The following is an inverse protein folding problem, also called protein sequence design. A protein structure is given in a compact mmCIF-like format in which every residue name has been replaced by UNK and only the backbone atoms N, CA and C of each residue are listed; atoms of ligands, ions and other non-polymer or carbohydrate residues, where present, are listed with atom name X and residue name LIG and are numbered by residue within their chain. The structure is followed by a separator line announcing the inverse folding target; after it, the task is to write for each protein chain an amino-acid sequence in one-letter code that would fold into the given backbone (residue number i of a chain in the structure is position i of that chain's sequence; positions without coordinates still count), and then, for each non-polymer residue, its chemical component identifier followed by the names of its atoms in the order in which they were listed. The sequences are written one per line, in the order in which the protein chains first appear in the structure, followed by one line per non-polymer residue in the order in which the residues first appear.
data_IF_928874841008
#
_entry.id   IF_928874841008
#
_cell.length_a   1.000
_cell.length_b   1.000
_cell.length_c   1.000
_cell.angle_alpha   90.00
_cell.angle_beta   90.00
_cell.angle_gamma   90.00
#
_symmetry.space_group_name_H-M   'P 1'
#
loop_
_entity.id
_entity.type
_entity.pdbx_description
1 polymer ?
#
# COMPACT_ATOMS: atom_id res chain seq x y z
N UNK A 1 1.17 -48.79 28.48
CA UNK A 1 -0.10 -48.16 27.68
C UNK A 1 -1.04 -47.10 29.25
N UNK A 2 -0.44 -45.63 28.86
CA UNK A 2 -1.61 -44.55 29.57
C UNK A 2 -2.15 -43.65 28.76
N UNK A 3 -3.33 -43.89 28.92
CA UNK A 3 -4.23 -43.08 28.17
C UNK A 3 -4.47 -41.80 28.62
N UNK A 4 -3.92 -40.68 28.42
CA UNK A 4 -4.03 -39.21 29.34
C UNK A 4 -5.38 -38.84 28.91
N UNK A 5 -6.48 -39.16 29.94
CA UNK A 5 -7.90 -38.33 29.38
C UNK A 5 -7.77 -37.35 29.42
N UNK A 6 -7.85 -36.30 28.55
CA UNK A 6 -8.39 -35.22 28.21
C UNK A 6 -9.60 -34.47 28.81
N UNK A 7 -9.49 -34.10 30.00
CA UNK A 7 -10.86 -33.78 31.17
C UNK A 7 -11.29 -32.49 30.30
N UNK A 8 -12.56 -32.34 29.99
CA UNK A 8 -13.00 -31.01 29.13
C UNK A 8 -13.21 -30.18 30.15
N UNK A 9 -12.63 -29.45 29.31
CA UNK A 9 -12.02 -27.33 30.23
C UNK A 9 -13.28 -26.52 30.62
N UNK A 10 -13.66 -25.70 31.63
CA UNK A 10 -14.68 -24.88 31.42
C UNK A 10 -14.46 -23.69 31.38
N UNK A 11 -15.01 -23.02 30.27
CA UNK A 11 -14.11 -21.71 29.67
C UNK A 11 -14.74 -20.76 30.46
N UNK A 12 -15.39 -21.17 31.58
CA UNK A 12 -15.97 -19.66 32.37
C UNK A 12 -14.96 -19.43 33.80
N UNK A 13 -13.71 -19.86 33.71
CA UNK A 13 -13.12 -19.14 34.52
C UNK A 13 -12.22 -19.04 33.77
N UNK A 14 -11.01 -17.73 34.10
CA UNK A 14 -9.46 -17.31 34.39
C UNK A 14 -9.82 -16.03 33.82
N UNK A 15 -9.10 -15.01 34.26
CA UNK A 15 -7.84 -14.20 34.04
C UNK A 15 -7.72 -13.44 33.24
N UNK A 16 -7.49 -11.51 33.39
CA UNK A 16 -8.19 -10.18 33.28
C UNK A 16 -6.91 -10.42 31.91
N UNK A 17 -6.15 -11.52 31.61
CA UNK A 17 -4.94 -11.45 30.33
C UNK A 17 -5.05 -12.14 29.09
N UNK A 18 -5.91 -13.02 28.85
CA UNK A 18 -6.70 -13.79 27.93
C UNK A 18 -5.70 -14.44 27.37
N UNK A 19 -4.49 -14.70 27.75
CA UNK A 19 -3.25 -14.91 27.24
C UNK A 19 -3.04 -16.70 27.59
N UNK A 20 -3.09 -17.65 26.47
CA UNK A 20 -3.34 -19.21 26.51
C UNK A 20 -1.72 -19.27 26.25
N UNK A 21 -1.47 -20.60 26.84
CA UNK A 21 -0.09 -20.90 26.11
C UNK A 21 -0.52 -22.02 25.16
N UNK A 22 0.38 -21.76 24.01
CA UNK A 22 -0.49 -22.41 22.76
C UNK A 22 -0.02 -24.07 23.07
N UNK A 23 0.96 -24.06 23.64
CA UNK A 23 1.53 -25.80 23.86
C UNK A 23 0.74 -26.28 24.62
N UNK A 24 -0.07 -25.91 25.08
CA UNK A 24 -1.35 -26.67 26.01
C UNK A 24 -2.95 -26.36 25.60
N UNK A 25 -2.89 -25.97 24.16
CA UNK A 25 -3.94 -25.75 24.17
C UNK A 25 -4.52 -26.79 23.08
N UNK A 26 -5.79 -27.78 23.34
CA UNK A 26 -5.90 -28.80 21.70
C UNK A 26 -6.51 -27.76 20.65
N UNK A 27 -6.17 -28.54 19.20
CA UNK A 27 -6.87 -28.15 18.35
C UNK A 27 -8.27 -26.78 18.06
N UNK A 28 -9.32 -27.98 18.98
CA UNK A 28 -10.64 -26.97 19.06
C UNK A 28 -10.57 -25.92 19.65
N UNK A 29 -9.70 -26.01 21.32
CA UNK A 29 -9.81 -24.31 22.17
C UNK A 29 -8.98 -23.81 21.47
N UNK A 30 -8.11 -23.95 20.55
CA UNK A 30 -7.15 -22.85 19.71
C UNK A 30 -8.04 -22.27 18.70
N UNK A 31 -9.15 -23.00 18.02
CA UNK A 31 -9.90 -22.23 16.93
C UNK A 31 -11.18 -21.11 17.82
N UNK A 32 -11.69 -21.76 18.72
CA UNK A 32 -12.61 -21.04 19.62
C UNK A 32 -12.13 -19.49 20.34
N UNK A 33 -10.34 -19.83 20.57
CA UNK A 33 -9.86 -18.54 21.11
C UNK A 33 -9.66 -17.64 19.92
N UNK A 34 -9.29 -18.01 18.99
CA UNK A 34 -9.42 -17.18 17.60
C UNK A 34 -10.52 -16.41 17.09
N UNK A 35 -11.66 -17.97 17.37
CA UNK A 35 -13.33 -16.76 17.01
C UNK A 35 -13.49 -15.94 17.80
N UNK A 36 -13.32 -16.12 19.48
CA UNK A 36 -13.63 -14.88 20.82
C UNK A 36 -12.68 -13.70 20.20
N UNK A 37 -10.91 -13.50 19.63
CA UNK A 37 -10.58 -12.52 19.66
C UNK A 37 -10.72 -12.04 18.12
N UNK A 38 -11.51 -12.91 17.30
CA UNK A 38 -11.99 -11.95 15.96
C UNK A 38 -13.32 -11.05 16.08
N UNK A 39 -14.17 -11.78 17.23
CA UNK A 39 -15.28 -11.09 17.41
C UNK A 39 -14.99 -10.01 19.04
N UNK A 40 -13.84 -9.93 19.07
CA UNK A 40 -13.52 -8.66 19.87
C UNK A 40 -12.85 -7.45 18.74
N UNK A 41 -12.36 -7.89 18.25
CA UNK A 41 -11.38 -7.49 16.94
C UNK A 41 -12.39 -6.43 15.84
N UNK A 42 -13.79 -7.54 15.74
CA UNK A 42 -14.98 -6.65 15.11
C UNK A 42 -15.66 -5.44 15.88
N UNK A 43 -16.13 -5.23 17.12
CA UNK A 43 -15.99 -4.48 18.10
C UNK A 43 -15.55 -3.21 18.37
N UNK A 44 -13.77 -3.65 18.23
CA UNK A 44 -12.63 -2.68 18.55
C UNK A 44 -13.32 -1.69 17.19
N UNK A 45 -13.22 -1.93 16.14
CA UNK A 45 -13.39 -0.89 15.21
C UNK A 45 -14.42 0.08 15.09
N UNK A 46 -15.65 -0.56 16.03
CA UNK A 46 -16.62 0.30 16.10
C UNK A 46 -16.55 1.31 17.53
N UNK A 47 -15.70 1.04 18.76
CA UNK A 47 -15.43 1.53 19.13
C UNK A 47 -13.91 2.91 19.22
N UNK A 48 -13.52 2.42 18.68
CA UNK A 48 -12.29 3.40 17.30
C UNK A 48 -13.12 4.25 16.84
N UNK A 49 -13.95 3.77 16.16
CA UNK A 49 -14.69 4.94 15.21
C UNK A 49 -15.41 6.04 16.20
N UNK A 50 -15.91 5.43 16.99
CA UNK A 50 -16.19 5.87 18.40
C UNK A 50 -15.73 7.26 19.72
N UNK A 51 -14.69 6.50 19.17
CA UNK A 51 -13.85 7.57 19.79
C UNK A 51 -13.31 8.98 18.73
N UNK A 52 -12.96 8.29 17.67
CA UNK A 52 -12.48 9.39 16.32
C UNK A 52 -13.61 10.25 16.20
N UNK A 53 -14.70 9.63 16.20
CA UNK A 53 -16.26 10.46 16.07
C UNK A 53 -16.32 11.78 17.34
N UNK A 54 -15.88 11.37 18.81
CA UNK A 54 -16.10 12.23 19.42
C UNK A 54 -14.79 13.29 19.67
N UNK A 55 -13.68 12.42 18.82
CA UNK A 55 -12.34 13.94 19.11
C UNK A 55 -13.05 14.44 17.95
N UNK A 56 -13.49 14.21 16.80
CA UNK A 56 -13.70 15.43 15.60
C UNK A 56 -14.76 15.64 15.83
N UNK A 57 -15.85 15.48 16.22
CA UNK A 57 -17.21 16.44 16.79
C UNK A 57 -16.94 17.37 17.66
N UNK A 58 -16.27 16.98 18.74
CA UNK A 58 -15.74 18.36 20.08
C UNK A 58 -14.58 18.80 20.03
N UNK A 59 -13.90 18.73 18.51
CA UNK A 59 -13.04 19.23 18.10
C UNK A 59 -11.68 18.98 18.92
N UNK A 60 -11.41 17.80 20.10
CA UNK A 60 -10.41 18.03 20.56
C UNK A 60 -8.68 17.68 20.16
N UNK A 61 -8.93 17.56 18.93
CA UNK A 61 -7.57 17.42 17.93
C UNK A 61 -6.54 19.05 18.65
N UNK A 62 -7.85 19.65 18.76
CA UNK A 62 -6.85 21.33 18.67
C UNK A 62 -5.82 21.10 20.06
N UNK A 63 -5.97 20.59 20.97
CA UNK A 63 -5.46 20.41 22.48
C UNK A 63 -4.05 20.33 21.84
N UNK A 64 -3.65 19.72 21.02
CA UNK A 64 -2.27 19.36 20.47
C UNK A 64 -1.60 19.85 19.21
N UNK A 65 -2.83 20.79 19.00
CA UNK A 65 -2.68 21.83 17.74
C UNK A 65 -2.69 21.38 16.65
N UNK A 66 -3.43 20.30 16.33
CA UNK A 66 -3.77 19.89 15.01
C UNK A 66 -4.52 20.56 14.38
N UNK A 67 -4.76 20.65 13.02
CA UNK A 67 -5.87 21.15 12.23
C UNK A 67 -7.32 20.59 11.94
N UNK A 68 -7.23 19.30 12.50
CA UNK A 68 -8.32 18.07 11.85
C UNK A 68 -7.88 17.15 12.61
N UNK A 69 -9.15 16.10 12.67
CA UNK A 69 -8.67 14.93 13.17
C UNK A 69 -7.84 13.81 12.15
N UNK A 70 -7.73 14.18 11.23
CA UNK A 70 -7.01 13.34 9.86
C UNK A 70 -5.58 13.32 10.32
N UNK A 71 -4.54 15.01 10.58
CA UNK A 71 -3.39 15.00 11.10
C UNK A 71 -3.56 14.45 12.44
N UNK A 72 -4.10 14.65 13.16
CA UNK A 72 -4.14 14.03 14.62
C UNK A 72 -3.98 12.32 14.80
N UNK A 73 -4.79 11.75 13.56
CA UNK A 73 -4.95 10.29 13.45
C UNK A 73 -3.43 9.94 12.93
N UNK A 74 -3.20 10.77 12.23
CA UNK A 74 -2.29 10.27 10.89
C UNK A 74 -0.64 10.16 11.78
N UNK A 75 -0.75 11.30 12.93
CA UNK A 75 0.94 11.07 13.72
C UNK A 75 0.44 10.36 15.15
N UNK A 76 -0.29 10.57 15.71
CA UNK A 76 -0.82 9.97 17.01
C UNK A 76 -0.55 8.00 16.57
N UNK A 77 -1.59 7.72 15.62
CA UNK A 77 -1.73 6.17 15.64
C UNK A 77 -1.40 5.63 14.21
N UNK A 78 -0.81 6.70 13.44
CA UNK A 78 -0.44 6.08 11.59
C UNK A 78 -1.50 5.37 11.01
N UNK A 79 -2.48 6.03 11.05
CA UNK A 79 -4.27 5.79 10.30
C UNK A 79 -4.06 7.12 9.02
N UNK A 80 -4.22 6.90 7.99
CA UNK A 80 -4.47 6.98 6.66
C UNK A 80 -5.83 7.85 7.64
N UNK A 81 -5.86 9.18 6.68
CA UNK A 81 -7.48 9.79 6.09
C UNK A 81 -8.39 8.46 6.05
N UNK A 82 -7.94 7.83 5.02
CA UNK A 82 -9.28 6.95 4.61
C UNK A 82 -9.56 5.88 5.22
N UNK A 83 -8.32 5.25 6.46
CA UNK A 83 -8.88 4.95 7.37
C UNK A 83 -10.07 5.28 8.74
N UNK A 84 -9.40 6.70 8.88
CA UNK A 84 -10.25 7.30 10.22
C UNK A 84 -11.61 7.51 9.48
N UNK A 85 -11.97 7.97 8.07
CA UNK A 85 -13.42 7.99 7.45
C UNK A 85 -14.26 6.59 7.56
N UNK A 86 -13.44 5.57 7.50
CA UNK A 86 -13.88 4.52 7.49
C UNK A 86 -14.42 3.83 8.58
N UNK A 87 -13.10 4.02 9.62
CA UNK A 87 -13.95 3.43 11.10
C UNK A 87 -15.11 4.65 11.77
N UNK A 88 -15.11 5.63 11.29
CA UNK A 88 -15.95 6.59 11.91
C UNK A 88 -17.84 6.60 11.09
N UNK A 89 -17.49 6.09 9.33
CA UNK A 89 -18.79 5.37 9.01
C UNK A 89 -19.21 4.18 9.36
N UNK A 90 -18.44 3.60 9.86
CA UNK A 90 -18.79 2.26 10.73
C UNK A 90 -19.17 2.40 11.82
N UNK A 91 -18.49 2.98 12.60
CA UNK A 91 -19.44 3.25 13.87
C UNK A 91 -20.99 4.32 13.72
N UNK A 92 -21.48 5.71 12.88
CA UNK A 92 -22.19 6.04 12.64
C UNK A 92 -23.40 4.98 11.98
N UNK A 93 -23.10 4.01 11.15
CA UNK A 93 -24.14 3.20 10.61
C UNK A 93 -24.52 1.90 11.09
N UNK A 94 -23.41 1.10 12.22
CA UNK A 94 -23.02 -0.14 12.67
C UNK A 94 -23.23 -0.23 14.23
N UNK A 95 -23.10 0.85 14.58
CA UNK A 95 -23.08 0.89 16.48
C UNK A 95 -24.31 0.90 16.76
N UNK A 96 -24.66 0.45 18.06
CA UNK A 96 -25.93 0.89 18.53
C UNK A 96 -27.00 2.47 18.89
N UNK A 97 -27.51 2.87 18.46
CA UNK A 97 -28.56 4.08 17.90
C UNK A 97 -27.66 5.03 17.23
N UNK A 98 -26.64 4.46 16.53
CA UNK A 98 -25.81 5.39 15.74
C UNK A 98 -24.80 6.51 16.45
N UNK A 99 -25.01 5.74 17.51
CA UNK A 99 -24.08 6.56 18.32
C UNK A 99 -23.45 6.04 19.81
N UNK A 100 -22.86 4.93 19.79
CA UNK A 100 -22.21 3.86 20.55
C UNK A 100 -21.10 2.97 20.51
N UNK A 101 -20.32 3.20 21.27
CA UNK A 101 -18.90 2.27 21.47
C UNK A 101 -19.37 1.17 21.19
N UNK A 102 -20.37 0.50 21.11
CA UNK A 102 -20.75 -1.07 20.76
C UNK A 102 -21.82 -1.12 19.58
N UNK A 103 -21.26 -2.71 18.91
CA UNK A 103 -21.80 -2.66 17.44
C UNK A 103 -23.52 -3.10 17.94
N UNK A 104 -24.48 -3.25 17.27
CA UNK A 104 -25.58 -2.97 17.14
C UNK A 104 -25.75 -4.92 16.88
N UNK A 105 -26.25 -5.44 17.92
CA UNK A 105 -26.59 -6.89 18.13
C UNK A 105 -27.20 -7.68 16.08
N UNK A 106 -27.71 -6.50 15.53
CA UNK A 106 -28.54 -6.90 14.39
C UNK A 106 -27.22 -7.37 13.41
N UNK A 107 -25.89 -6.89 13.52
CA UNK A 107 -24.51 -6.85 12.89
C UNK A 107 -23.97 -7.61 13.88
N UNK A 108 -23.72 -8.56 14.69
CA UNK A 108 -23.47 -9.34 15.64
C UNK A 108 -23.04 -10.60 14.62
N UNK A 109 -21.36 -11.15 14.39
CA UNK A 109 -21.26 -12.05 13.51
C UNK A 109 -20.42 -11.68 11.54
N UNK A 110 -20.89 -10.23 11.70
CA UNK A 110 -20.52 -9.57 10.19
C UNK A 110 -18.58 -9.46 10.81
N UNK A 111 -17.96 -9.40 9.97
CA UNK A 111 -16.71 -9.31 9.94
C UNK A 111 -16.45 -7.42 9.42
N UNK A 112 -15.00 -6.88 9.46
CA UNK A 112 -14.77 -5.45 8.76
C UNK A 112 -15.18 -5.50 7.50
N UNK A 113 -14.90 -6.25 6.78
CA UNK A 113 -14.64 -6.48 5.39
C UNK A 113 -16.08 -6.24 4.40
N UNK A 114 -16.73 -7.06 5.13
CA UNK A 114 -18.61 -7.54 5.04
C UNK A 114 -19.41 -6.48 5.63
N UNK A 115 -18.45 -5.10 6.63
CA UNK A 115 -19.14 -3.45 6.85
C UNK A 115 -18.81 -3.05 6.04
N UNK A 116 -17.40 -2.95 5.73
CA UNK A 116 -17.24 -2.10 4.47
C UNK A 116 -17.85 -2.12 3.31
N UNK A 117 -18.10 -3.62 2.96
CA UNK A 117 -19.01 -3.41 1.63
C UNK A 117 -20.81 -3.13 1.49
N UNK A 118 -20.84 -3.27 2.91
CA UNK A 118 -22.00 -2.77 3.67
C UNK A 118 -23.12 -1.24 4.07
N UNK A 119 -21.32 -0.48 3.49
CA UNK A 119 -21.37 1.11 4.07
C UNK A 119 -22.37 1.57 2.61
N UNK A 120 -22.80 1.73 1.76
CA UNK A 120 -23.13 2.20 0.53
C UNK A 120 -24.50 1.45 0.89
N UNK A 121 -24.59 0.64 1.35
CA UNK A 121 -26.31 -0.12 1.02
C UNK A 121 -27.17 0.78 1.75
N UNK A 122 -28.27 0.83 1.19
CA UNK A 122 -29.67 1.15 1.98
C UNK A 122 -30.81 0.08 2.97
N UNK A 123 -30.91 0.70 4.16
CA UNK A 123 -31.93 -0.31 4.57
C UNK A 123 -32.43 -1.06 4.33
N UNK A 124 -33.12 -0.84 3.30
CA UNK A 124 -33.91 -2.22 2.11
C UNK A 124 -33.16 -3.74 1.71
N UNK A 125 -31.48 -2.83 1.50
CA UNK A 125 -30.55 -4.39 0.62
C UNK A 125 -29.72 -4.74 2.08
N UNK A 126 -29.59 -4.04 3.03
CA UNK A 126 -29.22 -4.25 4.26
C UNK A 126 -30.18 -5.56 4.96
N UNK A 127 -31.13 -5.68 5.15
CA UNK A 127 -31.91 -6.85 5.53
C UNK A 127 -31.40 -8.06 4.60
N UNK A 128 -31.47 -8.05 3.50
CA UNK A 128 -31.06 -9.29 2.53
C UNK A 128 -29.76 -9.53 2.87
N UNK A 129 -28.67 -8.83 3.60
CA UNK A 129 -27.56 -9.44 3.56
C UNK A 129 -27.14 -10.54 5.59
N UNK A 130 -26.82 -11.40 5.18
CA UNK A 130 -26.55 -12.16 6.66
C UNK A 130 -25.18 -12.30 6.86
N UNK A 131 -24.60 -12.45 7.95
CA UNK A 131 -23.28 -12.66 8.62
C UNK A 131 -22.85 -13.86 7.71
N UNK A 132 -23.38 -14.92 7.37
CA UNK A 132 -22.71 -16.10 6.80
C UNK A 132 -22.30 -15.78 5.24
N UNK A 133 -22.95 -14.34 4.17
CA UNK A 133 -23.15 -14.26 3.57
C UNK A 133 -21.05 -13.90 2.84
N UNK A 134 -20.47 -14.36 1.90
CA UNK A 134 -19.22 -13.97 1.63
C UNK A 134 -19.17 -12.33 1.00
N UNK A 135 -18.33 -11.63 1.11
CA UNK A 135 -18.07 -10.55 0.44
C UNK A 135 -18.54 -10.36 -0.74
N UNK A 136 -18.51 -11.18 -1.63
CA UNK A 136 -18.71 -11.50 -3.06
C UNK A 136 -20.12 -11.53 -3.16
N UNK A 137 -20.29 -11.98 -2.25
CA UNK A 137 -22.12 -12.03 -2.49
C UNK A 137 -22.65 -11.18 -2.29
N UNK A 138 -22.54 -10.07 -1.03
CA UNK A 138 -22.62 -8.87 -0.74
C UNK A 138 -22.48 -7.75 -1.50
N UNK A 139 -21.56 -7.92 -2.56
CA UNK A 139 -20.99 -7.41 -4.05
C UNK A 139 -21.82 -7.69 -5.02
N UNK A 140 -22.60 -8.66 -5.35
CA UNK A 140 -23.86 -9.12 -5.75
C UNK A 140 -25.03 -8.63 -5.84
N UNK A 141 -25.45 -8.31 -4.59
CA UNK A 141 -26.20 -7.30 -4.15
C UNK A 141 -26.24 -6.24 -4.71
N UNK A 142 -25.11 -5.80 -4.44
CA UNK A 142 -25.11 -4.18 -4.93
C UNK A 142 -25.48 -3.65 -6.45
N UNK A 143 -24.59 -5.12 -7.09
CA UNK A 143 -24.26 -4.81 -8.16
C UNK A 143 -25.75 -5.03 -9.37
N UNK A 144 -27.02 -6.22 -8.73
CA UNK A 144 -28.21 -6.49 -9.10
C UNK A 144 -28.83 -5.40 -8.54
N UNK A 145 -28.97 -4.15 -7.64
CA UNK A 145 -29.42 -2.90 -7.25
C UNK A 145 -28.99 -2.19 -8.53
N UNK A 146 -27.59 -1.84 -9.05
CA UNK A 146 -27.53 -0.85 -10.22
C UNK A 146 -27.68 -1.41 -11.04
N UNK A 147 -28.41 -2.72 -11.81
CA UNK A 147 -29.18 -3.54 -12.80
C UNK A 147 -30.34 -3.10 -12.85
N UNK A 148 -30.98 -2.81 -11.44
CA UNK A 148 -32.86 -2.44 -11.21
C UNK A 148 -32.95 -1.27 -11.55
N UNK A 149 -32.01 -0.49 -10.80
CA UNK A 149 -32.57 1.01 -11.11
C UNK A 149 -32.41 2.08 -12.39
N UNK A 150 -32.11 0.87 -13.47
CA UNK A 150 -31.91 1.26 -15.11
C UNK A 150 -32.02 3.25 -14.91
N UNK A 151 -30.67 3.12 -14.55
CA UNK A 151 -30.03 5.13 -15.07
C UNK A 151 -28.81 4.80 -15.77
N UNK A 152 -28.63 5.19 -17.43
CA UNK A 152 -27.18 5.68 -17.49
C UNK A 152 -26.81 6.98 -16.83
N UNK A 153 -25.32 6.96 -16.32
CA UNK A 153 -24.85 7.35 -15.87
C UNK A 153 -25.19 9.36 -15.06
N UNK A 154 -25.89 9.05 -13.97
CA UNK A 154 -25.82 10.47 -13.31
C UNK A 154 -26.52 9.89 -11.73
N UNK A 155 -25.94 9.05 -11.21
CA UNK A 155 -25.65 9.84 -9.77
C UNK A 155 -24.22 9.85 -9.27
N UNK A 156 -23.63 10.64 -9.47
CA UNK A 156 -22.58 10.49 -8.60
C UNK A 156 -23.10 11.10 -7.20
N UNK A 157 -23.22 9.67 -6.00
CA UNK A 157 -23.58 10.22 -5.02
C UNK A 157 -22.65 8.66 -4.06
N UNK A 158 -21.05 9.40 -4.04
CA UNK A 158 -20.10 9.96 -3.36
C UNK A 158 -20.40 11.32 -3.45
N UNK A 159 -21.33 11.74 -3.09
CA UNK A 159 -20.82 13.30 -3.13
C UNK A 159 -19.59 13.75 -2.63
N UNK A 160 -18.85 14.70 -3.51
CA UNK A 160 -17.51 15.50 -3.14
C UNK A 160 -18.57 16.28 -2.13
N UNK A 161 -18.50 16.42 -1.20
CA UNK A 161 -18.69 17.19 -0.14
C UNK A 161 -17.46 18.33 -0.71
N UNK A 162 -18.04 19.37 -0.85
CA UNK A 162 -17.92 20.54 -1.15
C UNK A 162 -17.64 20.93 0.15
N UNK A 163 -16.79 20.64 0.78
CA UNK A 163 -15.84 21.24 2.00
C UNK A 163 -15.86 23.08 1.50
N UNK A 164 -16.57 24.17 2.73
CA UNK A 164 -16.58 24.91 2.42
C UNK A 164 -14.89 25.79 2.71
N UNK A 165 -14.31 25.59 1.81
CA UNK A 165 -12.92 26.10 1.42
C UNK A 165 -12.47 25.69 0.04
N UNK A 166 -13.43 24.33 -0.33
CA UNK A 166 -12.42 24.45 -1.76
C UNK A 166 -12.99 25.04 -2.86
N UNK A 167 -11.30 25.87 -3.18
CA UNK A 167 -11.28 26.62 -4.46
C UNK A 167 -11.62 26.07 -5.69
N UNK A 168 -12.36 26.40 -6.86
CA UNK A 168 -12.58 25.77 -7.83
C UNK A 168 -11.45 27.08 -8.78
N UNK A 169 -10.41 26.20 -9.07
CA UNK A 169 -9.51 26.93 -10.08
C UNK A 169 -10.29 27.07 -11.05
N UNK A 170 -11.02 26.98 -11.71
CA UNK A 170 -12.29 27.39 -12.78
C UNK A 170 -12.45 28.60 -12.51
N UNK A 171 -13.21 29.23 -11.63
CA UNK A 171 -13.64 30.08 -10.87
C UNK A 171 -12.74 31.03 -10.29
N UNK A 172 -11.79 30.55 -9.30
CA UNK A 172 -10.77 31.38 -8.73
C UNK A 172 -9.54 31.73 -9.86
N UNK A 173 -9.26 31.08 -10.47
CA UNK A 173 -8.00 31.32 -11.24
C UNK A 173 -8.36 31.10 -12.81
N UNK A 174 -9.44 31.72 -13.74
CA UNK A 174 -9.65 31.87 -14.94
C UNK A 174 -8.05 31.68 -15.67
N UNK A 175 -7.34 32.60 -15.48
CA UNK A 175 -5.86 32.91 -16.34
C UNK A 175 -5.07 31.19 -16.28
N UNK A 176 -5.12 30.26 -15.67
CA UNK A 176 -4.65 29.08 -15.61
C UNK A 176 -5.07 28.06 -16.99
N UNK A 177 -6.76 28.68 -17.29
CA UNK A 177 -7.74 27.63 -18.02
C UNK A 177 -6.74 27.56 -19.34
N UNK A 178 -6.49 26.77 -19.90
CA UNK A 178 -6.05 26.54 -21.39
C UNK A 178 -7.05 26.98 -22.47
N UNK A 179 -7.02 28.01 -23.33
CA UNK A 179 -7.61 28.07 -24.17
C UNK A 179 -8.51 26.96 -24.91
N UNK A 180 -9.38 27.27 -25.04
CA UNK A 180 -10.48 26.07 -26.02
C UNK A 180 -10.30 26.53 -27.57
N UNK A 181 -10.05 25.76 -28.47
CA UNK A 181 -8.90 25.51 -29.27
C UNK A 181 -7.96 26.05 -30.01
N UNK A 182 -7.07 25.71 -30.15
CA UNK A 182 -7.24 24.97 -31.43
C UNK A 182 -5.26 24.16 -31.62
N UNK A 183 -5.57 23.51 -32.52
CA UNK A 183 -4.81 21.93 -32.82
C UNK A 183 -3.08 22.06 -32.58
N UNK A 184 -2.58 21.41 -32.54
CA UNK A 184 -0.74 20.42 -32.18
C UNK A 184 -0.09 21.09 -31.11
N UNK A 185 -0.34 20.55 -29.80
CA UNK A 185 0.78 20.92 -28.55
C UNK A 185 1.54 19.87 -28.49
N UNK A 186 1.77 19.13 -29.03
CA UNK A 186 2.61 18.17 -28.32
C UNK A 186 4.28 18.80 -29.20
N UNK A 187 4.57 19.94 -29.63
CA UNK A 187 5.64 19.95 -30.09
C UNK A 187 6.31 21.92 -29.37
N UNK A 188 4.79 22.06 -28.64
CA UNK A 188 5.98 23.11 -27.73
C UNK A 188 5.38 23.42 -26.28
N UNK A 189 5.50 22.02 -25.89
CA UNK A 189 5.34 21.69 -24.18
C UNK A 189 6.54 20.62 -24.03
N UNK A 190 7.57 20.61 -25.06
CA UNK A 190 8.91 20.22 -24.78
C UNK A 190 10.36 21.39 -24.67
N UNK A 191 9.25 22.64 -25.27
CA UNK A 191 10.84 23.88 -25.33
C UNK A 191 10.24 24.84 -23.85
N UNK A 192 9.10 24.63 -23.12
CA UNK A 192 8.83 25.44 -21.73
C UNK A 192 9.23 24.48 -20.86
N UNK A 193 9.31 23.36 -20.53
CA UNK A 193 9.53 22.61 -19.60
C UNK A 193 11.81 22.91 -19.44
N UNK A 194 12.18 22.91 -20.53
CA UNK A 194 13.67 23.20 -20.63
C UNK A 194 14.15 24.73 -20.67
N UNK A 195 13.18 25.57 -19.97
CA UNK A 195 13.31 26.98 -20.51
C UNK A 195 12.96 27.74 -18.54
N UNK A 196 12.69 26.61 -17.83
CA UNK A 196 12.72 27.20 -16.16
C UNK A 196 13.67 27.27 -15.58
N UNK A 197 15.12 27.15 -15.43
CA UNK A 197 16.04 27.19 -15.09
C UNK A 197 17.05 27.85 -15.46
N UNK A 198 16.47 29.37 -15.31
CA UNK A 198 17.36 30.75 -15.32
C UNK A 198 18.17 30.66 -14.17
N UNK A 199 19.45 30.24 -13.77
CA UNK A 199 20.77 30.54 -13.49
C UNK A 199 20.33 32.32 -13.94
N UNK A 200 21.14 32.87 -12.92
CA UNK A 200 21.01 34.33 -12.73
C UNK A 200 22.37 35.17 -13.73
N UNK A 201 21.93 35.89 -14.31
CA UNK A 201 22.99 36.21 -16.14
C UNK A 201 24.21 36.74 -14.94
N UNK A 202 25.05 36.56 -15.76
CA UNK A 202 25.89 38.20 -15.76
C UNK A 202 26.56 37.86 -17.18
N UNK A 203 26.06 39.73 -17.86
CA UNK A 203 26.41 40.16 -19.14
C UNK A 203 27.07 40.12 -20.07
N UNK A 204 26.89 40.25 -21.28
CA UNK A 204 27.35 40.91 -22.58
C UNK A 204 28.16 39.93 -23.12
N UNK A 205 27.46 39.50 -24.26
CA UNK A 205 28.01 39.62 -26.07
C UNK A 205 28.84 38.59 -26.15
N UNK A 206 29.21 37.54 -26.52
CA UNK A 206 29.78 37.86 -28.04
C UNK A 206 29.53 36.47 -28.97
N UNK A 207 28.83 36.76 -29.98
CA UNK A 207 28.91 35.35 -31.46
C UNK A 207 29.54 34.48 -31.26
N UNK A 208 29.23 33.19 -31.13
CA UNK A 208 30.66 32.17 -32.45
C UNK A 208 29.61 31.30 -32.39
N UNK A 209 30.28 30.92 -34.00
CA UNK A 209 29.70 29.73 -34.76
C UNK A 209 29.05 28.33 -34.31
N UNK A 210 28.28 27.79 -34.95
CA UNK A 210 27.84 26.29 -34.56
C UNK A 210 29.08 25.69 -35.47
N UNK A 211 30.00 25.18 -34.72
CA UNK A 211 30.74 23.90 -34.82
C UNK A 211 30.48 22.39 -33.92
N UNK A 212 29.89 21.30 -34.03
CA UNK A 212 30.29 20.18 -34.67
C UNK A 212 31.00 19.18 -32.80
N UNK A 213 31.48 20.74 -32.11
CA UNK A 213 32.19 20.04 -30.54
C UNK A 213 31.76 18.98 -29.47
N UNK A 214 30.15 19.93 -29.51
CA UNK A 214 29.11 19.48 -28.44
C UNK A 214 28.80 17.93 -28.19
N UNK A 215 28.32 17.03 -28.95
CA UNK A 215 27.72 15.91 -29.10
C UNK A 215 28.81 14.94 -29.03
N UNK A 216 30.20 14.62 -29.14
CA UNK A 216 30.97 14.00 -28.91
C UNK A 216 31.16 14.27 -27.15
N UNK A 217 31.24 15.73 -26.73
CA UNK A 217 31.67 15.68 -25.39
C UNK A 217 30.34 15.58 -24.32
N UNK A 218 29.32 15.64 -25.05
CA UNK A 218 28.03 14.87 -24.12
C UNK A 218 27.79 13.31 -24.10
N UNK A 219 28.29 12.62 -25.14
CA UNK A 219 28.17 11.45 -25.09
C UNK A 219 29.68 10.47 -23.99
N UNK A 220 30.01 11.64 -24.14
CA UNK A 220 31.32 11.17 -23.31
C UNK A 220 30.97 11.02 -21.68
N UNK A 221 31.05 11.80 -21.78
CA UNK A 221 30.24 12.69 -19.99
C UNK A 221 29.12 11.90 -19.21
N UNK A 222 28.07 11.29 -19.67
CA UNK A 222 27.10 10.08 -19.04
C UNK A 222 27.67 8.38 -19.65
N UNK A 223 28.74 8.49 -19.67
CA UNK A 223 29.16 6.93 -19.27
C UNK A 223 29.98 7.25 -17.71
N UNK A 224 29.21 7.12 -17.39
CA UNK A 224 29.86 6.42 -15.75
C UNK A 224 29.94 5.21 -15.64
N UNK A 225 31.67 4.98 -15.26
CA UNK A 225 31.85 3.78 -15.41
C UNK A 225 32.05 2.90 -14.34
N UNK A 226 30.61 2.64 -13.83
CA UNK A 226 30.39 1.00 -12.90
C UNK A 226 29.75 -0.12 -13.73
N UNK A 227 31.06 -0.44 -14.18
CA UNK A 227 31.39 -1.75 -14.36
C UNK A 227 31.61 -2.27 -13.29
N UNK A 228 30.73 -2.47 -12.25
CA UNK A 228 30.58 -3.59 -11.42
C UNK A 228 31.08 -4.89 -12.01
N UNK A 229 32.03 -5.34 -12.16
CA UNK A 229 32.35 -7.22 -12.19
C UNK A 229 31.50 -7.85 -11.70
N UNK A 230 29.64 -7.99 -12.40
CA UNK A 230 29.14 -8.41 -11.70
C UNK A 230 29.78 -9.96 -11.63
N UNK A 231 29.19 -11.18 -10.78
CA UNK A 231 30.18 -12.48 -10.72
C UNK A 231 28.71 -13.22 -11.75
N UNK A 232 29.02 -14.19 -12.26
CA UNK A 232 28.42 -14.93 -12.79
C UNK A 232 27.42 -15.95 -12.51
N UNK A 233 26.58 -15.78 -12.71
CA UNK A 233 25.16 -16.91 -11.82
C UNK A 233 25.81 -17.99 -11.65
N UNK A 234 26.06 -18.80 -10.34
CA UNK A 234 26.28 -20.08 -10.32
C UNK A 234 25.01 -21.07 -10.70
N UNK A 235 25.06 -22.31 -10.72
CA UNK A 235 24.48 -23.36 -11.01
C UNK A 235 23.42 -23.85 -9.87
N UNK A 236 22.07 -22.99 -9.84
CA UNK A 236 21.27 -23.31 -8.68
C UNK A 236 20.42 -24.21 -8.62
N UNK A 237 20.82 -25.52 -7.93
CA UNK A 237 20.09 -26.85 -8.14
C UNK A 237 19.10 -26.74 -7.58
N UNK A 238 18.70 -26.42 -6.19
CA UNK A 238 17.50 -27.05 -5.77
C UNK A 238 17.57 -25.69 -4.59
N UNK A 239 15.88 -25.62 -4.07
CA UNK A 239 15.32 -24.08 -3.82
C UNK A 239 16.98 -23.56 -2.29
N UNK A 240 17.06 -24.65 -1.37
CA UNK A 240 18.38 -24.15 -0.73
C UNK A 240 19.68 -23.12 -1.29
N UNK A 241 19.86 -23.49 -2.76
CA UNK A 241 20.78 -22.85 -3.34
C UNK A 241 20.35 -21.70 -3.48
N UNK A 242 19.65 -21.53 -4.02
CA UNK A 242 18.47 -20.17 -4.50
C UNK A 242 18.48 -19.42 -3.01
N UNK A 243 18.40 -19.44 -2.23
CA UNK A 243 18.03 -18.65 -0.98
C UNK A 243 19.70 -18.42 -0.40
N UNK A 244 20.46 -19.37 -0.22
CA UNK A 244 21.57 -18.56 0.05
C UNK A 244 22.31 -17.74 -1.02
N UNK A 245 22.14 -18.21 -2.09
CA UNK A 245 22.44 -16.72 -3.45
C UNK A 245 22.01 -15.26 -3.17
N UNK A 246 20.66 -15.60 -2.66
CA UNK A 246 19.50 -14.14 -2.43
C UNK A 246 20.66 -13.48 -1.40
N UNK A 247 20.91 -14.45 -0.19
CA UNK A 247 21.25 -13.60 0.91
C UNK A 247 22.32 -12.85 1.00
N UNK A 248 23.40 -13.60 -0.16
CA UNK A 248 24.67 -13.30 -0.64
C UNK A 248 24.46 -11.91 -1.56
N UNK A 249 23.52 -11.01 -1.70
CA UNK A 249 23.71 -9.94 -2.14
C UNK A 249 24.81 -9.10 -2.27
N UNK A 250 24.84 -8.96 -1.41
CA UNK A 250 26.21 -8.12 -1.10
C UNK A 250 27.70 -8.18 -2.15
N UNK A 251 27.76 -9.81 -2.57
CA UNK A 251 28.72 -10.03 -3.34
C UNK A 251 28.54 -9.91 -4.73
N UNK A 252 27.47 -9.37 -5.23
CA UNK A 252 26.78 -9.01 -6.76
C UNK A 252 27.67 -7.50 -6.45
N UNK A 253 28.30 -7.19 -5.84
CA UNK A 253 28.65 -5.66 -5.79
C UNK A 253 27.75 -4.64 -5.63
N UNK A 254 28.23 -3.49 -4.74
CA UNK A 254 27.38 -2.32 -3.94
C UNK A 254 27.04 -1.43 -5.77
N UNK A 255 25.99 -1.37 -6.33
CA UNK A 255 25.28 -0.61 -7.80
C UNK A 255 25.38 1.34 -7.31
N UNK A 256 24.77 1.26 -6.00
CA UNK A 256 25.03 2.87 -5.41
C UNK A 256 24.19 3.08 -4.70
N UNK A 257 24.69 3.96 -3.55
CA UNK A 257 24.54 4.07 -2.28
C UNK A 257 23.64 5.69 -2.65
N UNK A 258 22.20 5.97 -1.98
CA UNK A 258 21.58 7.41 -1.86
C UNK A 258 21.88 7.62 -0.21
N UNK A 259 23.17 8.54 -0.41
CA UNK A 259 23.33 9.41 0.89
C UNK A 259 22.25 10.04 1.88
N UNK A 260 20.82 10.84 1.08
CA UNK A 260 20.24 11.37 1.64
C UNK A 260 19.13 10.70 2.29
N UNK A 261 18.56 9.46 1.44
CA UNK A 261 17.85 8.43 2.12
C UNK A 261 17.98 7.43 2.92
N UNK A 262 20.10 7.18 3.02
CA UNK A 262 20.59 6.23 3.70
C UNK A 262 20.06 4.50 2.95
N UNK A 263 20.33 4.55 1.87
CA UNK A 263 20.10 3.20 1.20
C UNK A 263 21.19 2.66 0.16
N UNK A 264 21.48 1.30 0.42
CA UNK A 264 22.44 0.83 -0.52
C UNK A 264 21.71 -0.03 -1.54
N UNK A 265 22.12 0.12 -2.69
CA UNK A 265 21.02 -0.75 -3.61
C UNK A 265 22.31 -1.56 -4.27
N UNK A 266 22.22 -3.19 -4.57
CA UNK A 266 22.06 -3.93 -5.31
C UNK A 266 22.05 -4.01 -6.32
N UNK A 267 22.94 -4.76 -7.42
CA UNK A 267 22.10 -4.92 -8.77
C UNK A 267 22.37 -6.47 -9.13
N UNK A 268 21.83 -7.59 -10.00
CA UNK A 268 21.92 -8.40 -10.84
C UNK A 268 21.29 -8.15 -12.04
N UNK A 269 22.14 -8.35 -12.84
CA UNK A 269 21.24 -8.48 -14.53
C UNK A 269 21.31 -9.52 -14.94
N UNK A 270 20.48 -10.29 -15.43
CA UNK A 270 20.15 -11.50 -15.77
C UNK A 270 20.26 -11.85 -17.31
N UNK A 271 21.00 -12.89 -17.81
CA UNK A 271 21.35 -12.97 -19.50
C UNK A 271 19.56 -12.76 -20.34
N UNK A 272 18.74 -13.36 -19.35
CA UNK A 272 17.34 -12.57 -20.34
C UNK A 272 16.61 -10.93 -20.54
N UNK A 273 17.98 -10.44 -20.01
CA UNK A 273 17.43 -9.28 -20.06
C UNK A 273 16.45 -8.75 -18.53
N UNK A 274 16.36 -9.42 -18.13
CA UNK A 274 15.45 -9.36 -16.48
C UNK A 274 16.83 -8.50 -15.62
N UNK A 275 16.41 -7.92 -14.80
CA UNK A 275 16.95 -7.12 -13.19
C UNK A 275 16.39 -7.64 -12.50
N UNK A 276 17.41 -7.81 -11.35
CA UNK A 276 17.24 -7.90 -9.84
C UNK A 276 17.84 -6.82 -8.75
N UNK A 277 17.25 -6.15 -8.11
CA UNK A 277 17.93 -5.25 -7.12
C UNK A 277 16.85 -5.36 -5.62
N UNK A 278 18.26 -5.38 -5.11
CA UNK A 278 17.84 -4.97 -4.09
C UNK A 278 18.36 -3.81 -3.06
N UNK A 279 16.97 -3.36 -1.93
CA UNK A 279 17.35 -1.96 -0.85
C UNK A 279 17.73 -2.96 -0.12
N UNK A 280 18.95 -2.52 1.04
CA UNK A 280 19.55 -2.37 1.78
C UNK A 280 19.18 -1.43 2.40
N UNK A 281 18.43 -1.12 3.88
CA UNK A 281 18.22 0.10 4.65
C UNK A 281 19.28 -0.62 6.38
N UNK A 282 20.46 0.11 6.22
CA UNK A 282 21.08 -0.71 7.21
C UNK A 282 20.78 -0.14 8.52
N UNK A 283 20.70 -0.67 9.73
CA UNK A 283 20.69 -0.15 11.19
C UNK A 283 19.00 0.26 11.28
N UNK A 284 17.85 -0.25 10.70
CA UNK A 284 16.61 0.20 10.93
C UNK A 284 16.08 -0.11 12.27
N UNK A 285 15.41 0.74 13.12
CA UNK A 285 14.62 0.44 14.12
C UNK A 285 13.40 -0.54 13.79
N UNK A 286 13.25 -2.21 14.23
CA UNK A 286 11.59 -2.69 14.27
C UNK A 286 11.00 -1.45 14.58
N UNK A 287 9.90 -1.82 14.22
CA UNK A 287 8.26 -1.19 14.23
C UNK A 287 7.80 -1.52 15.29
N UNK A 288 8.31 -2.79 15.73
CA UNK A 288 7.49 -3.52 16.71
C UNK A 288 8.65 -3.92 18.23
N UNK A 289 9.72 -3.63 18.48
CA UNK A 289 10.95 -3.91 19.08
C UNK A 289 11.84 -2.80 19.13
N UNK A 290 12.73 -3.39 20.13
CA UNK A 290 13.99 -1.99 20.17
C UNK A 290 15.03 -2.74 19.33
N UNK A 291 14.97 -3.97 18.59
CA UNK A 291 16.35 -4.51 17.83
C UNK A 291 16.62 -3.39 16.50
N UNK A 292 17.50 -3.31 16.81
CA UNK A 292 17.87 -2.34 15.39
C UNK A 292 18.48 -3.40 14.13
N UNK A 293 18.14 -3.81 12.96
CA UNK A 293 18.94 -4.70 11.47
C UNK A 293 18.81 -4.21 10.52
N UNK A 294 19.46 -4.79 9.39
CA UNK A 294 19.25 -4.28 8.19
C UNK A 294 18.17 -4.99 7.60
N UNK A 295 17.15 -3.72 7.34
CA UNK A 295 16.04 -4.25 6.27
C UNK A 295 16.33 -4.55 4.86
N UNK A 296 16.18 -5.54 4.07
CA UNK A 296 16.13 -5.72 2.74
C UNK A 296 14.79 -6.08 2.23
N UNK A 297 14.87 -5.56 1.01
CA UNK A 297 13.81 -5.51 0.33
C UNK A 297 14.30 -5.83 -1.08
N UNK A 298 13.98 -6.85 -2.06
CA UNK A 298 14.25 -7.11 -3.27
C UNK A 298 13.19 -6.94 -4.00
N UNK A 299 13.58 -6.46 -5.47
CA UNK A 299 12.82 -5.55 -6.57
C UNK A 299 13.12 -6.29 -7.80
N UNK A 300 12.53 -7.90 -8.29
CA UNK A 300 12.76 -7.61 -9.47
C UNK A 300 11.68 -7.14 -10.62
N UNK A 301 12.49 -6.91 -11.82
CA UNK A 301 11.76 -6.20 -12.93
C UNK A 301 12.12 -7.21 -13.71
N UNK A 302 10.81 -8.03 -13.97
CA UNK A 302 10.89 -8.69 -15.03
C UNK A 302 10.97 -8.18 -16.29
N UNK A 303 11.72 -9.10 -17.51
CA UNK A 303 11.44 -8.89 -19.25
C UNK A 303 10.55 -10.08 -19.82
N UNK A 304 9.66 -9.41 -20.96
CA UNK A 304 8.68 -10.64 -21.50
C UNK A 304 7.79 -11.19 -20.31
N UNK A 305 7.61 -10.78 -19.29
CA UNK A 305 6.61 -10.70 -18.25
C UNK A 305 4.89 -11.32 -18.92
N UNK A 306 4.66 -12.13 -19.07
CA UNK A 306 2.81 -12.07 -19.71
C UNK A 306 2.29 -12.15 -18.59
N UNK A 307 1.23 -11.47 -18.86
CA UNK A 307 -0.05 -11.70 -17.90
C UNK A 307 -1.46 -11.31 -18.61
N UNK A 308 -2.67 -12.22 -18.71
CA UNK A 308 -3.69 -12.31 -19.45
C UNK A 308 -3.18 -12.32 -21.04
N UNK A 309 -2.15 -13.07 -21.32
CA UNK A 309 -1.71 -13.54 -22.85
C UNK A 309 -0.89 -11.85 -23.23
N UNK A 310 -0.93 -10.66 -22.63
CA UNK A 310 -0.30 -9.84 -22.82
C UNK A 310 1.07 -9.79 -22.44
N UNK A 311 2.39 -10.03 -23.23
CA UNK A 311 4.16 -9.84 -22.69
C UNK A 311 3.92 -8.59 -22.47
N UNK A 312 5.21 -8.01 -21.70
CA UNK A 312 5.15 -6.77 -21.46
C UNK A 312 6.46 -6.78 -20.78
N UNK A 313 7.44 -5.97 -20.79
CA UNK A 313 9.09 -5.62 -19.72
C UNK A 313 8.50 -4.53 -18.17
N UNK A 314 8.46 -5.29 -17.52
CA UNK A 314 8.52 -4.64 -16.22
C UNK A 314 9.06 -3.61 -16.20
N UNK A 315 8.25 -2.19 -15.25
CA UNK A 315 8.83 -0.59 -15.04
C UNK A 315 9.34 -1.16 -13.52
N UNK A 316 10.75 -0.90 -12.79
CA UNK A 316 11.02 -0.21 -11.47
C UNK A 316 9.25 0.13 -10.72
N UNK A 317 8.90 -0.30 -9.27
CA UNK A 317 8.12 -0.47 -8.27
C UNK A 317 8.80 -0.66 -7.62
N UNK A 318 8.59 0.35 -6.52
CA UNK A 318 8.59 0.14 -4.48
C UNK A 318 8.57 -1.25 -4.14
N UNK A 319 7.40 -1.91 -4.83
CA UNK A 319 6.69 -2.90 -4.21
C UNK A 319 7.78 -4.37 -4.12
N UNK A 320 7.99 -4.68 -2.93
CA UNK A 320 8.97 -6.00 -2.89
C UNK A 320 8.61 -7.14 -3.41
N UNK A 321 9.61 -7.84 -3.96
CA UNK A 321 9.01 -9.25 -4.24
C UNK A 321 9.28 -9.84 -2.78
N UNK A 322 8.69 -11.23 -2.73
CA UNK A 322 8.48 -12.47 -1.49
C UNK A 322 10.13 -13.23 -1.87
N UNK A 323 10.90 -13.43 -0.99
CA UNK A 323 11.80 -15.00 -1.51
C UNK A 323 11.09 -16.18 -2.31
N UNK A 324 10.44 -16.48 -2.40
CA UNK A 324 9.43 -17.86 -2.45
C UNK A 324 8.80 -17.46 -4.10
N UNK A 325 8.58 -16.22 -4.74
CA UNK A 325 8.79 -15.47 -6.19
C UNK A 325 10.06 -15.65 -6.62
N UNK A 326 10.95 -15.29 -5.95
CA UNK A 326 12.24 -15.19 -6.82
C UNK A 326 13.58 -16.18 -6.97
N UNK A 327 12.67 -17.69 -5.86
CA UNK A 327 12.96 -18.59 -5.78
C UNK A 327 12.93 -19.17 -7.45
N UNK A 328 11.37 -19.25 -7.36
CA UNK A 328 10.46 -19.37 -9.06
C UNK A 328 10.65 -19.15 -9.97
N UNK A 329 11.36 -17.94 -10.07
CA UNK A 329 12.23 -16.77 -11.24
C UNK A 329 13.27 -17.49 -11.18
N UNK A 330 14.10 -17.61 -10.23
CA UNK A 330 15.68 -17.92 -10.23
C UNK A 330 15.65 -19.44 -11.16
N UNK A 331 14.88 -20.41 -10.11
CA UNK A 331 14.36 -21.61 -11.17
C UNK A 331 13.96 -21.61 -12.66
N UNK A 332 13.11 -20.62 -12.81
CA UNK A 332 12.73 -21.17 -14.41
C UNK A 332 13.39 -20.70 -15.34
N UNK A 333 14.94 -19.49 -14.80
CA UNK A 333 15.85 -19.16 -15.04
C UNK A 333 16.34 -20.07 -15.96
N UNK A 334 16.94 -21.26 -15.10
CA UNK A 334 17.66 -22.08 -15.01
C UNK A 334 17.66 -23.56 -15.94
N UNK A 335 15.98 -23.65 -15.92
CA UNK A 335 15.61 -24.70 -16.60
C UNK A 335 15.61 -24.28 -18.37
N UNK A 336 16.05 -23.10 -18.65
CA UNK A 336 16.08 -22.99 -19.77
C UNK A 336 17.84 -23.34 -20.30
#
# INVERSE_FOLDING_TARGET
MNEMAVKPFNVMNLGNAGLFNPKEMGYKDSLDVIKDESVKIQKSFVKIGWYLKHIRDDKLYMEDGYANIYECAADQFGYSQSTVSRFINICEKFSKDKDSPELDDRYEGFDKSQMVEMLPLEQEDLEKVTSEMTVKEIREIKEDRKKKTGSPDKVDGVGEMELPRQTSIEKDFPEYMPPDKVESLTDLQEEIYATSHKETEPDEEQRFDKQAAAEDTYKEMVMFPWKTTQPELPVLKNADQRKEWLVKYKEWGLWYRDDNIDVNYYKFDFKDGSRLVVAEYPQRHSYYGSEVHDEIFYHLIARNKVTKGKAYDEKYRHAPHCETELIEFLKNLQKK
#
